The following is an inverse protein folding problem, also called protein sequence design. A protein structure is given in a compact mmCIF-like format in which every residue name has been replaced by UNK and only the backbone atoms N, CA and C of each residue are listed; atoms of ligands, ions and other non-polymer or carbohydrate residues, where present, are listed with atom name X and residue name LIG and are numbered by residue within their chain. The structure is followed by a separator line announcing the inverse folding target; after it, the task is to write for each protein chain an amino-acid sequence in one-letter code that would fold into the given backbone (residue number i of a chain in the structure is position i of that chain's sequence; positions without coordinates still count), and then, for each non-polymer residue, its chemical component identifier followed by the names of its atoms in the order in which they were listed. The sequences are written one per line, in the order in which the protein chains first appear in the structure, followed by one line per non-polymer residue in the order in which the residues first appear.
data_IF_797919142239
#
_entry.id   IF_797919142239
#
_cell.length_a   1.000
_cell.length_b   1.000
_cell.length_c   1.000
_cell.angle_alpha   90.00
_cell.angle_beta   90.00
_cell.angle_gamma   90.00
#
_symmetry.space_group_name_H-M   'P 1'
#
loop_
_entity.id
_entity.type
_entity.pdbx_description
1 polymer ?
#
# COMPACT_ATOMS: atom_id res chain seq x y z
N UNK A 1 -12.39 31.32 -11.99
CA UNK A 1 -11.40 31.21 -11.04
C UNK A 1 -12.45 30.69 -9.80
N UNK A 2 -13.25 31.00 -9.07
CA UNK A 2 -14.08 30.78 -8.60
C UNK A 2 -14.40 28.97 -8.41
N UNK A 3 -15.18 28.84 -9.78
CA UNK A 3 -15.45 27.52 -10.04
C UNK A 3 -14.38 26.46 -9.79
N UNK A 4 -13.30 26.93 -10.26
CA UNK A 4 -11.81 26.03 -10.55
C UNK A 4 -11.75 25.49 -8.91
N UNK A 5 -11.68 26.34 -8.16
CA UNK A 5 -11.01 26.47 -6.68
C UNK A 5 -12.55 25.87 -5.99
N UNK A 6 -13.55 25.78 -6.22
CA UNK A 6 -14.62 24.99 -6.21
C UNK A 6 -14.39 23.58 -5.86
N UNK A 7 -14.46 23.32 -7.34
CA UNK A 7 -14.04 21.75 -7.63
C UNK A 7 -12.62 21.31 -7.06
N UNK A 8 -11.65 22.19 -6.57
CA UNK A 8 -10.43 21.75 -5.92
C UNK A 8 -10.77 20.94 -4.89
N UNK A 9 -11.74 21.99 -3.79
CA UNK A 9 -12.09 21.66 -2.81
C UNK A 9 -12.79 20.81 -2.61
N UNK A 10 -14.14 20.71 -3.49
CA UNK A 10 -14.80 19.09 -3.71
C UNK A 10 -13.85 18.25 -3.64
N UNK A 11 -12.91 17.72 -4.70
CA UNK A 11 -12.25 16.59 -5.00
C UNK A 11 -11.18 16.33 -3.59
N UNK A 12 -10.98 17.00 -2.75
CA UNK A 12 -9.97 16.87 -2.04
C UNK A 12 -11.11 17.05 -0.24
N UNK A 13 -12.49 17.16 -0.50
CA UNK A 13 -13.07 16.67 0.66
C UNK A 13 -13.65 15.03 0.11
N UNK A 14 -14.05 14.65 -0.87
CA UNK A 14 -14.32 13.64 -1.44
C UNK A 14 -13.14 12.25 -1.49
N UNK A 15 -12.08 12.70 -1.38
CA UNK A 15 -10.44 11.92 -1.21
C UNK A 15 -10.96 11.94 0.27
N UNK A 16 -10.44 13.23 1.40
CA UNK A 16 -10.83 13.03 2.26
C UNK A 16 -11.64 12.11 3.17
N UNK A 17 -12.97 12.13 2.37
CA UNK A 17 -13.91 11.14 3.26
C UNK A 17 -14.13 9.49 2.37
N UNK A 18 -13.14 9.43 1.43
CA UNK A 18 -13.25 8.19 0.65
C UNK A 18 -11.94 8.03 1.40
N UNK A 19 -11.05 8.13 2.72
CA UNK A 19 -10.23 7.39 3.49
C UNK A 19 -10.28 6.72 4.64
N UNK A 20 -12.08 7.42 4.80
CA UNK A 20 -12.56 6.79 6.23
C UNK A 20 -14.04 5.63 5.37
N UNK A 21 -13.93 5.39 4.47
CA UNK A 21 -15.08 4.64 3.86
C UNK A 21 -15.01 3.27 4.22
N UNK A 22 -13.56 3.20 3.91
CA UNK A 22 -13.23 1.68 4.51
C UNK A 22 -13.52 0.69 5.52
N UNK A 23 -13.87 1.81 6.68
CA UNK A 23 -14.18 1.14 8.17
C UNK A 23 -15.48 0.23 7.99
N UNK A 24 -16.51 0.33 7.78
CA UNK A 24 -17.63 -0.85 7.95
C UNK A 24 -16.80 -1.98 7.28
N UNK A 25 -16.20 -1.87 5.98
CA UNK A 25 -16.16 -3.12 5.02
C UNK A 25 -14.76 -4.09 6.30
N UNK A 26 -13.94 -3.69 7.04
CA UNK A 26 -12.74 -4.30 7.54
C UNK A 26 -13.71 -5.40 8.19
N UNK A 27 -15.00 -5.53 8.62
CA UNK A 27 -16.02 -6.37 9.49
C UNK A 27 -16.24 -7.33 8.23
N UNK A 28 -16.25 -7.06 7.02
CA UNK A 28 -16.49 -7.65 6.29
C UNK A 28 -15.27 -8.34 5.11
N UNK A 29 -14.39 -8.09 5.43
CA UNK A 29 -13.33 -8.94 4.62
C UNK A 29 -12.83 -9.91 4.37
N UNK A 30 -13.81 -10.98 5.03
CA UNK A 30 -13.33 -12.42 4.64
C UNK A 30 -14.36 -13.09 4.26
N UNK A 31 -15.73 -12.31 4.32
CA UNK A 31 -17.39 -12.59 2.91
C UNK A 31 -16.06 -12.87 1.58
N UNK A 32 -16.87 -14.28 1.64
CA UNK A 32 -16.28 -14.67 0.46
C UNK A 32 -17.86 -14.32 -0.65
N UNK A 33 -17.44 -13.96 -1.55
CA UNK A 33 -18.41 -13.58 -2.73
C UNK A 33 -19.62 -14.58 -2.82
N UNK A 34 -20.79 -14.14 -3.37
CA UNK A 34 -21.30 -15.59 -3.64
C UNK A 34 -20.72 -16.17 -5.10
N UNK A 35 -21.12 -17.66 -4.72
CA UNK A 35 -21.05 -18.29 -6.12
C UNK A 35 -21.43 -17.64 -7.40
N UNK A 36 -20.73 -17.06 -8.47
CA UNK A 36 -21.20 -16.54 -8.68
C UNK A 36 -21.15 -17.73 -10.28
N UNK A 37 -22.76 -18.53 -9.92
CA UNK A 37 -23.04 -19.36 -11.47
C UNK A 37 -22.26 -18.72 -12.63
N UNK A 38 -21.10 -19.01 -12.94
CA UNK A 38 -20.49 -18.70 -14.54
C UNK A 38 -21.25 -20.09 -15.64
N UNK A 39 -21.98 -19.73 -15.79
CA UNK A 39 -22.88 -20.39 -17.08
C UNK A 39 -21.38 -19.64 -18.02
N UNK A 40 -21.05 -20.87 -18.95
CA UNK A 40 -21.09 -21.84 -19.98
C UNK A 40 -20.50 -22.95 -19.42
N UNK A 41 -21.37 -24.12 -18.28
CA UNK A 41 -21.22 -25.17 -18.24
C UNK A 41 -21.69 -26.08 -19.27
N UNK A 42 -22.88 -25.45 -19.99
CA UNK A 42 -23.81 -26.01 -21.06
C UNK A 42 -23.62 -26.28 -22.36
N UNK A 43 -22.78 -25.63 -22.34
CA UNK A 43 -22.24 -25.95 -24.14
C UNK A 43 -21.19 -26.93 -23.83
N UNK A 44 -20.11 -26.64 -23.05
CA UNK A 44 -18.87 -27.73 -23.19
C UNK A 44 -19.56 -28.83 -22.51
N UNK A 45 -20.56 -29.04 -21.78
CA UNK A 45 -21.09 -30.16 -21.23
C UNK A 45 -21.49 -31.14 -22.48
N UNK A 46 -21.89 -30.95 -23.08
CA UNK A 46 -22.01 -31.54 -24.43
C UNK A 46 -20.53 -32.32 -25.49
N UNK A 47 -19.57 -31.93 -25.06
CA UNK A 47 -18.79 -32.02 -25.68
C UNK A 47 -17.52 -33.21 -25.14
N UNK A 48 -17.64 -33.16 -23.95
CA UNK A 48 -17.37 -33.52 -22.64
C UNK A 48 -17.65 -35.21 -22.41
N UNK A 49 -17.84 -36.48 -23.26
CA UNK A 49 -18.59 -37.47 -22.43
C UNK A 49 -17.27 -38.80 -23.11
N UNK A 50 -16.26 -38.49 -23.04
CA UNK A 50 -15.33 -39.82 -23.51
C UNK A 50 -14.04 -39.99 -22.58
N UNK A 51 -13.14 -38.61 -23.00
CA UNK A 51 -11.81 -38.43 -22.70
C UNK A 51 -11.66 -37.69 -21.99
N UNK A 52 -13.18 -37.33 -21.32
CA UNK A 52 -13.30 -36.59 -19.42
C UNK A 52 -13.35 -37.64 -18.11
N UNK A 53 -14.35 -38.69 -19.29
CA UNK A 53 -14.55 -39.91 -18.53
C UNK A 53 -12.97 -40.53 -17.33
N UNK A 54 -12.19 -40.66 -18.74
CA UNK A 54 -10.68 -41.93 -19.03
C UNK A 54 -10.08 -40.99 -17.86
N UNK A 55 -9.68 -39.19 -18.20
CA UNK A 55 -9.00 -38.35 -17.59
C UNK A 55 -9.75 -38.27 -15.85
N UNK A 56 -10.83 -38.27 -15.83
CA UNK A 56 -11.41 -38.35 -14.43
C UNK A 56 -10.76 -39.82 -13.98
N UNK A 57 -11.15 -40.86 -14.47
CA UNK A 57 -10.77 -42.54 -13.66
C UNK A 57 -9.09 -42.18 -13.58
N UNK A 58 -8.43 -41.82 -14.03
CA UNK A 58 -6.33 -41.36 -14.33
C UNK A 58 -6.57 -40.59 -13.12
N UNK A 59 -7.09 -39.37 -13.09
CA UNK A 59 -6.75 -38.16 -11.97
C UNK A 59 -7.59 -38.90 -10.66
N UNK A 60 -8.62 -39.46 -10.85
CA UNK A 60 -8.90 -40.56 -9.23
C UNK A 60 -8.03 -41.02 -8.76
N UNK A 61 -7.51 -41.61 -10.10
CA UNK A 61 -6.21 -42.96 -9.09
C UNK A 61 -5.22 -41.89 -9.03
N UNK A 62 -4.74 -40.95 -9.18
CA UNK A 62 -3.55 -39.90 -8.56
C UNK A 62 -4.45 -38.82 -7.78
N UNK A 63 -5.28 -38.70 -7.36
CA UNK A 63 -6.24 -37.67 -6.13
C UNK A 63 -6.15 -38.59 -5.02
N UNK A 64 -6.29 -39.99 -5.00
CA UNK A 64 -5.65 -40.60 -4.06
C UNK A 64 -4.53 -40.85 -3.43
N UNK A 65 -3.42 -39.80 -4.11
CA UNK A 65 -2.20 -39.60 -3.15
C UNK A 65 -2.04 -38.42 -3.06
N UNK A 66 -3.30 -37.51 -3.98
CA UNK A 66 -2.83 -35.90 -3.51
C UNK A 66 -4.15 -34.89 -3.32
N UNK A 67 -4.35 -35.43 -2.29
CA UNK A 67 -5.43 -34.99 -1.34
C UNK A 67 -4.44 -33.44 -0.93
N UNK A 68 -3.79 -32.69 -1.52
CA UNK A 68 -3.48 -31.68 -0.94
C UNK A 68 -4.84 -30.55 -0.43
N UNK A 69 -4.23 -30.52 1.22
CA UNK A 69 -4.88 -29.74 1.84
C UNK A 69 -4.76 -28.63 1.05
N UNK A 70 -6.41 -27.66 1.35
CA UNK A 70 -6.78 -26.52 0.48
C UNK A 70 -5.78 -25.62 1.35
N UNK A 71 -5.25 -25.14 0.87
CA UNK A 71 -4.00 -24.03 2.43
C UNK A 71 -5.41 -23.32 3.51
N UNK A 72 -5.67 -23.51 4.22
CA UNK A 72 -6.30 -23.09 5.28
C UNK A 72 -6.15 -21.91 5.10
N UNK A 73 -7.39 -20.98 4.39
CA UNK A 73 -7.09 -19.56 3.85
C UNK A 73 -7.22 -18.54 5.15
N UNK A 74 -6.38 -18.10 5.20
CA UNK A 74 -5.69 -17.13 6.31
C UNK A 74 -6.37 -16.07 6.43
N UNK A 75 -7.28 -15.26 7.94
CA UNK A 75 -8.09 -14.33 7.85
C UNK A 75 -7.41 -13.16 7.64
N UNK A 76 -7.98 -12.44 6.96
CA UNK A 76 -7.27 -10.88 5.95
C UNK A 76 -8.19 -10.37 7.09
N UNK A 77 -9.25 -10.13 7.59
CA UNK A 77 -9.91 -9.70 9.43
C UNK A 77 -8.78 -9.92 10.33
N UNK A 78 -8.19 -11.61 10.74
CA UNK A 78 -7.19 -11.93 11.37
C UNK A 78 -5.76 -11.00 11.22
N UNK A 79 -5.32 -11.20 10.21
CA UNK A 79 -3.76 -10.57 9.40
C UNK A 79 -4.33 -8.70 10.06
N UNK A 80 -5.46 -8.28 9.82
CA UNK A 80 -5.37 -7.15 10.01
C UNK A 80 -5.26 -6.31 11.02
N UNK A 81 -6.03 -7.25 12.20
CA UNK A 81 -6.15 -6.76 13.77
C UNK A 81 -4.64 -7.07 14.59
N UNK A 82 -3.89 -8.29 13.56
CA UNK A 82 -2.84 -8.69 14.29
C UNK A 82 -1.70 -7.88 13.85
N UNK A 83 -2.00 -6.93 12.79
CA UNK A 83 -0.78 -6.22 12.19
C UNK A 83 -1.45 -4.84 13.33
N UNK A 84 -2.48 -4.51 13.30
CA UNK A 84 -2.62 -3.53 14.35
C UNK A 84 -1.84 -3.32 15.63
N UNK A 85 -2.27 -4.32 16.13
CA UNK A 85 -1.90 -5.23 17.77
C UNK A 85 -0.65 -4.88 17.20
N UNK A 86 0.20 -5.30 17.02
CA UNK A 86 1.60 -5.64 16.71
C UNK A 86 2.25 -4.03 16.92
N UNK A 87 1.66 -3.06 15.99
CA UNK A 87 2.52 -2.23 15.62
C UNK A 87 2.32 -1.46 16.89
N UNK A 88 0.75 -0.70 17.66
CA UNK A 88 0.24 0.06 18.65
C UNK A 88 1.39 -0.85 20.05
N UNK A 89 1.57 -1.95 20.36
CA UNK A 89 2.55 -2.59 21.56
C UNK A 89 3.65 -2.28 20.95
N UNK A 90 4.57 -2.33 19.32
CA UNK A 90 5.71 -1.64 19.24
C UNK A 90 5.58 -0.38 19.88
N UNK A 91 4.63 0.60 19.66
CA UNK A 91 4.93 2.10 20.17
C UNK A 91 5.03 1.62 21.34
N UNK A 92 4.22 1.69 21.97
CA UNK A 92 4.02 1.24 24.15
C UNK A 92 5.29 0.57 24.43
N UNK A 93 5.86 -0.42 23.87
CA UNK A 93 7.50 -0.87 24.40
C UNK A 93 8.24 0.67 24.04
N UNK A 94 7.94 1.47 22.90
CA UNK A 94 9.23 1.75 22.21
C UNK A 94 8.92 3.41 22.81
N UNK A 95 8.09 3.87 23.50
CA UNK A 95 7.82 5.08 24.69
C UNK A 95 8.08 4.63 26.22
N UNK A 96 7.97 3.55 26.45
CA UNK A 96 8.18 2.67 27.87
C UNK A 96 9.99 2.70 28.06
N UNK A 97 10.49 2.25 26.93
CA UNK A 97 11.94 1.69 26.86
C UNK A 97 13.09 3.16 27.26
N UNK A 98 12.19 4.58 26.04
CA UNK A 98 12.88 5.89 25.93
C UNK A 98 12.78 6.03 27.41
N UNK A 99 11.56 6.18 27.96
CA UNK A 99 11.17 6.85 29.50
C UNK A 99 12.09 6.29 30.57
N UNK A 100 12.26 4.89 30.53
CA UNK A 100 13.00 4.16 31.45
C UNK A 100 14.74 4.66 31.39
N UNK A 101 15.44 4.92 29.91
CA UNK A 101 16.46 5.35 29.74
C UNK A 101 16.43 6.93 29.20
N UNK A 102 15.72 7.64 30.12
CA UNK A 102 15.73 9.14 29.90
C UNK A 102 16.35 9.47 31.53
N UNK A 103 17.79 10.02 30.88
CA UNK A 103 18.67 10.43 32.39
C UNK A 103 18.51 12.10 32.47
N UNK A 104 17.94 12.73 33.57
CA UNK A 104 18.05 13.91 33.91
C UNK A 104 19.90 14.53 33.43
N UNK A 105 20.29 13.81 33.64
CA UNK A 105 21.93 14.60 34.05
C UNK A 105 22.64 14.29 32.69
N UNK A 106 23.38 15.17 32.04
CA UNK A 106 23.91 15.69 31.06
C UNK A 106 25.64 14.95 30.54
N UNK A 107 25.58 13.61 30.78
CA UNK A 107 26.69 13.04 30.53
C UNK A 107 26.88 11.82 29.81
N UNK A 108 28.37 11.97 29.28
CA UNK A 108 28.91 11.02 27.56
C UNK A 108 28.24 9.49 27.32
N UNK A 109 28.07 9.09 28.99
CA UNK A 109 27.83 7.57 28.74
C UNK A 109 25.76 7.97 28.62
N UNK A 110 24.96 8.76 28.74
CA UNK A 110 24.10 9.05 28.53
C UNK A 110 23.53 9.68 27.15
N UNK A 111 24.27 9.84 26.16
CA UNK A 111 24.70 9.66 24.98
C UNK A 111 24.87 8.22 24.21
N UNK A 112 25.63 7.87 24.65
CA UNK A 112 26.05 6.10 24.54
C UNK A 112 24.67 5.91 24.58
N UNK A 113 23.91 5.49 25.55
CA UNK A 113 23.01 4.54 26.25
C UNK A 113 21.89 5.03 25.13
N UNK A 114 21.68 6.78 24.81
CA UNK A 114 20.26 6.72 24.16
C UNK A 114 20.73 6.29 22.48
N UNK A 115 22.12 6.31 22.17
CA UNK A 115 22.11 5.80 20.65
C UNK A 115 22.02 4.37 20.18
N UNK A 116 22.23 3.76 21.19
CA UNK A 116 22.15 2.30 21.77
C UNK A 116 20.88 1.82 21.55
N UNK A 117 20.10 2.20 22.59
CA UNK A 117 18.72 2.50 22.74
C UNK A 117 17.73 2.45 21.53
N UNK A 118 18.13 3.76 20.93
CA UNK A 118 17.56 4.11 20.07
C UNK A 118 18.24 2.92 18.27
N UNK A 119 19.07 2.28 18.16
CA UNK A 119 19.48 1.44 17.68
C UNK A 119 18.57 0.21 17.50
N UNK A 120 18.49 -0.17 19.35
CA UNK A 120 17.58 -1.28 18.85
C UNK A 120 16.21 -1.01 18.51
N UNK A 121 15.86 -0.19 19.02
CA UNK A 121 14.35 0.35 18.59
C UNK A 121 14.25 0.43 17.03
N UNK A 122 15.22 1.12 15.96
CA UNK A 122 15.00 1.01 15.00
C UNK A 122 15.48 -0.52 14.20
N UNK A 123 15.88 -1.86 14.92
CA UNK A 123 16.25 -2.89 14.46
C UNK A 123 14.74 -3.50 14.70
N UNK A 124 13.98 -3.66 15.80
CA UNK A 124 12.71 -4.02 16.08
C UNK A 124 11.51 -3.30 15.51
N UNK A 125 11.88 -1.59 14.63
CA UNK A 125 11.18 -0.92 13.62
C UNK A 125 11.03 -1.82 12.85
N UNK A 126 12.58 -2.05 11.96
CA UNK A 126 12.82 -2.65 10.44
C UNK A 126 11.66 -4.18 10.25
N UNK A 127 12.16 -5.13 11.16
CA UNK A 127 11.48 -6.08 11.63
C UNK A 127 9.82 -5.88 11.69
N UNK A 128 9.37 -5.02 12.27
CA UNK A 128 7.86 -4.95 12.67
C UNK A 128 7.13 -4.35 11.81
N UNK A 129 7.79 -3.49 10.09
CA UNK A 129 7.42 -2.65 9.27
C UNK A 129 7.91 -4.11 8.26
N UNK A 130 8.90 -4.92 8.64
CA UNK A 130 8.73 -6.19 7.34
C UNK A 130 8.01 -7.13 7.42
N UNK A 131 7.46 -7.39 8.82
CA UNK A 131 5.80 -8.40 9.13
C UNK A 131 5.09 -7.83 8.36
N UNK A 132 4.89 -6.42 9.01
CA UNK A 132 3.51 -5.79 8.76
C UNK A 132 3.42 -5.33 7.16
N UNK A 133 4.22 -5.65 6.10
CA UNK A 133 4.33 -5.30 4.76
C UNK A 133 4.06 -6.89 4.15
N UNK A 134 4.31 -8.17 5.16
CA UNK A 134 3.36 -9.28 4.49
C UNK A 134 2.28 -9.10 5.04
N UNK A 135 1.56 -8.87 6.05
CA UNK A 135 0.30 -8.62 6.50
C UNK A 135 -0.48 -7.72 5.29
N UNK A 136 0.15 -6.51 5.27
CA UNK A 136 -0.72 -5.98 3.86
C UNK A 136 -1.06 -6.27 2.76
N UNK A 137 -0.55 -7.15 2.64
CA UNK A 137 -0.64 -8.17 1.14
C UNK A 137 -2.05 -9.02 1.37
N UNK A 138 -1.96 -9.45 2.39
CA UNK A 138 -3.06 -10.41 2.87
C UNK A 138 -4.30 -9.61 3.07
N UNK A 139 -4.54 -8.40 3.51
CA UNK A 139 -5.28 -7.65 3.52
C UNK A 139 -5.91 -7.42 2.31
N UNK A 140 -4.98 -6.57 1.76
CA UNK A 140 -5.55 -6.27 0.34
C UNK A 140 -6.23 -7.43 -0.23
N UNK A 141 -5.76 -8.89 -0.48
CA UNK A 141 -6.71 -9.95 -0.86
C UNK A 141 -8.13 -9.70 0.08
N UNK A 142 -8.21 -9.48 0.71
CA UNK A 142 -9.19 -9.98 1.57
C UNK A 142 -9.82 -8.42 1.26
N UNK A 143 -9.30 -7.29 0.79
CA UNK A 143 -10.43 -5.99 0.41
C UNK A 143 -10.73 -6.49 -1.36
N UNK A 144 -10.44 -6.80 -2.03
CA UNK A 144 -10.52 -7.32 -3.04
C UNK A 144 -11.96 -8.50 -3.01
N UNK A 145 -11.83 -9.18 -2.48
CA UNK A 145 -12.36 -10.16 -2.16
C UNK A 145 -13.86 -9.23 -1.80
N UNK A 146 -13.84 -8.96 -0.71
CA UNK A 146 -14.86 -8.01 -0.05
C UNK A 146 -15.77 -7.06 -1.48
N UNK A 147 -15.01 -6.33 -2.31
CA UNK A 147 -15.11 -5.17 -3.28
C UNK A 147 -15.73 -6.26 -4.79
N UNK A 148 -15.78 -7.95 -4.65
CA UNK A 148 -16.34 -8.41 -5.99
C UNK A 148 -17.53 -9.05 -4.99
N UNK A 149 -17.66 -9.11 -4.08
CA UNK A 149 -19.15 -9.71 -3.19
C UNK A 149 -20.23 -8.28 -2.56
N UNK A 150 -19.57 -6.71 -2.98
CA UNK A 150 -19.88 -5.96 -3.23
C UNK A 150 -20.34 -5.45 -4.71
N UNK A 151 -20.36 -6.40 -5.66
CA UNK A 151 -20.96 -6.17 -7.19
C UNK A 151 -19.77 -4.82 -7.88
N UNK A 152 -18.71 -4.34 -6.96
CA UNK A 152 -17.75 -3.11 -7.52
C UNK A 152 -17.12 -4.07 -8.70
N UNK A 153 -17.25 -5.47 -9.19
CA UNK A 153 -16.07 -5.88 -10.09
C UNK A 153 -14.70 -6.17 -9.05
N UNK A 154 -14.25 -7.27 -10.07
CA UNK A 154 -12.98 -7.56 -9.49
C UNK A 154 -11.95 -7.18 -10.34
N UNK A 155 -10.77 -6.56 -10.22
CA UNK A 155 -10.05 -6.05 -11.07
C UNK A 155 -9.84 -6.89 -12.39
N UNK A 156 -9.82 -6.49 -13.67
CA UNK A 156 -9.51 -7.75 -14.77
C UNK A 156 -8.45 -7.76 -15.03
N UNK A 157 -6.77 -7.18 -13.85
CA UNK A 157 -6.09 -7.65 -13.99
C UNK A 157 -5.37 -8.61 -13.29
N UNK A 158 -5.75 -9.84 -12.73
CA UNK A 158 -5.62 -10.68 -12.21
C UNK A 158 -4.93 -12.06 -12.91
N UNK A 159 -4.95 -12.10 -14.11
CA UNK A 159 -4.31 -12.99 -15.21
C UNK A 159 -3.57 -12.29 -15.75
N UNK A 160 -2.58 -11.29 -15.37
CA UNK A 160 -1.58 -11.12 -16.39
C UNK A 160 -0.22 -11.76 -15.56
N UNK A 161 0.48 -11.81 -16.56
CA UNK A 161 1.60 -12.86 -16.50
C UNK A 161 2.87 -12.34 -15.46
N UNK A 162 2.96 -12.79 -14.59
CA UNK A 162 3.90 -12.96 -13.33
C UNK A 162 5.07 -12.29 -13.54
N UNK A 163 5.72 -12.57 -14.74
CA UNK A 163 7.37 -12.29 -15.49
C UNK A 163 7.36 -10.42 -15.62
N UNK A 164 6.51 -9.75 -15.90
CA UNK A 164 6.60 -8.72 -16.63
C UNK A 164 6.12 -7.62 -15.09
N UNK A 165 6.22 -7.94 -14.51
CA UNK A 165 5.47 -7.22 -13.09
C UNK A 165 6.75 -7.40 -12.18
N UNK A 166 7.30 -8.01 -11.69
CA UNK A 166 8.30 -8.19 -10.84
C UNK A 166 9.43 -6.78 -10.84
N UNK A 167 9.89 -5.89 -11.97
CA UNK A 167 10.61 -5.11 -12.33
C UNK A 167 9.60 -4.01 -12.20
N UNK A 168 8.37 -3.95 -12.37
CA UNK A 168 7.66 -2.96 -12.20
C UNK A 168 7.57 -2.51 -10.78
N UNK A 169 7.38 -3.39 -9.72
CA UNK A 169 7.31 -3.56 -8.33
C UNK A 169 8.77 -2.90 -8.02
N UNK A 170 9.95 -3.39 -8.10
CA UNK A 170 10.72 -2.92 -7.83
C UNK A 170 11.06 -1.28 -8.12
N UNK A 171 10.82 -1.08 -9.61
CA UNK A 171 10.44 0.59 -9.95
C UNK A 171 9.74 1.03 -9.00
N UNK A 172 8.66 0.85 -8.36
CA UNK A 172 7.57 1.44 -7.76
C UNK A 172 8.09 1.29 -6.07
N UNK A 173 8.88 0.58 -5.76
CA UNK A 173 9.53 0.58 -4.41
C UNK A 173 10.69 1.49 -4.65
N UNK A 174 11.61 2.03 -5.30
CA UNK A 174 12.61 2.47 -5.61
C UNK A 174 12.00 3.72 -5.63
N UNK A 175 11.32 4.36 -6.39
CA UNK A 175 10.27 5.85 -6.68
C UNK A 175 9.83 5.80 -5.27
N UNK A 176 8.80 5.19 -4.82
CA UNK A 176 8.39 5.27 -3.24
C UNK A 176 9.55 6.12 -1.96
N UNK A 177 10.31 4.95 -2.46
CA UNK A 177 11.62 5.64 -1.12
C UNK A 177 12.58 6.82 -1.84
N UNK A 178 12.64 7.38 -2.71
CA UNK A 178 13.03 8.73 -3.07
C UNK A 178 12.01 9.71 -2.84
N UNK A 179 10.83 9.20 -3.22
CA UNK A 179 9.58 10.11 -2.30
C UNK A 179 9.93 10.63 -0.99
N UNK A 180 9.79 9.52 -0.84
CA UNK A 180 9.70 9.63 0.71
C UNK A 180 11.11 10.28 1.50
N UNK A 181 12.13 10.33 1.03
CA UNK A 181 13.36 10.98 0.76
C UNK A 181 13.81 12.32 0.57
N UNK A 182 12.59 13.01 -0.53
CA UNK A 182 12.40 13.85 -1.08
C UNK A 182 11.12 14.63 0.19
N UNK A 183 10.45 13.79 0.79
CA UNK A 183 9.29 14.42 1.99
C UNK A 183 10.15 14.57 2.75
N UNK A 184 11.06 14.14 3.09
CA UNK A 184 12.03 14.47 4.71
C UNK A 184 12.77 15.64 4.57
N UNK A 185 13.27 15.91 3.32
CA UNK A 185 14.42 16.84 2.53
C UNK A 185 13.37 17.98 2.54
N UNK A 186 12.36 17.77 2.38
CA UNK A 186 11.95 19.11 2.41
C UNK A 186 11.22 19.86 3.56
N UNK A 187 11.13 19.33 4.77
CA UNK A 187 11.08 19.67 5.91
C UNK A 187 12.41 20.33 6.45
N UNK A 188 13.45 20.22 5.98
CA UNK A 188 14.46 21.11 6.24
C UNK A 188 14.50 22.48 5.61
N UNK A 189 13.82 22.49 4.68
CA UNK A 189 13.28 24.06 4.29
C UNK A 189 13.60 24.99 5.42
N UNK A 190 14.69 26.49 5.43
CA UNK A 190 14.83 26.92 6.82
C UNK A 190 13.43 27.79 6.71
N UNK A 191 12.38 27.96 5.90
CA UNK A 191 11.37 28.89 6.19
C UNK A 191 10.34 27.36 6.75
N UNK A 192 9.76 27.63 7.76
CA UNK A 192 8.84 26.59 8.84
C UNK A 192 7.14 26.61 8.20
N UNK A 193 6.60 27.67 7.98
CA UNK A 193 5.67 27.79 6.89
C UNK A 193 5.70 27.06 5.40
N UNK A 194 6.16 27.19 4.64
CA UNK A 194 6.90 26.59 3.45
C UNK A 194 7.30 25.33 3.68
N UNK A 195 7.92 24.77 4.53
CA UNK A 195 8.51 23.31 4.41
C UNK A 195 6.86 22.58 5.10
N UNK A 196 6.67 23.46 5.96
CA UNK A 196 5.35 22.11 6.80
C UNK A 196 4.30 21.82 5.44
N UNK A 197 4.03 23.14 4.58
CA UNK A 197 3.22 23.16 3.67
C UNK A 197 3.48 22.26 2.65
N UNK A 198 4.73 22.18 1.79
CA UNK A 198 5.69 21.62 1.07
C UNK A 198 5.26 19.95 1.24
N UNK A 199 6.52 19.96 2.44
CA UNK A 199 6.40 18.30 3.49
C UNK A 199 5.00 17.96 3.21
N UNK A 200 4.08 18.27 3.61
CA UNK A 200 2.49 18.12 3.93
C UNK A 200 2.04 17.40 2.53
N UNK A 201 2.16 18.29 1.73
CA UNK A 201 1.48 17.79 0.43
C UNK A 201 2.36 16.82 -0.46
N UNK A 202 3.74 17.04 -0.16
CA UNK A 202 4.29 15.35 -0.51
C UNK A 202 4.00 14.35 0.04
N UNK A 203 4.07 14.11 1.47
CA UNK A 203 3.73 12.81 2.26
C UNK A 203 2.04 12.74 1.97
N UNK A 204 1.20 13.44 1.90
CA UNK A 204 0.05 13.37 2.24
C UNK A 204 -0.28 12.25 0.53
N UNK A 205 0.33 12.96 -0.60
CA UNK A 205 0.49 11.96 -1.90
C UNK A 205 1.12 11.34 -1.52
N UNK A 206 2.65 10.69 -1.10
CA UNK A 206 3.15 9.50 -0.71
C UNK A 206 2.03 7.97 -0.30
N UNK A 207 1.54 8.62 0.93
CA UNK A 207 0.33 8.18 1.81
C UNK A 207 -0.45 7.69 0.60
N UNK A 208 -1.72 8.50 -0.15
CA UNK A 208 -2.14 8.00 -0.60
C UNK A 208 -1.62 7.18 -1.60
N UNK A 209 -0.58 7.06 -2.66
CA UNK A 209 0.09 6.51 -3.57
C UNK A 209 0.20 5.01 -2.99
N UNK A 210 0.99 4.82 -1.96
CA UNK A 210 1.17 3.16 -0.98
C UNK A 210 -0.35 2.77 -0.49
N UNK A 211 -1.27 3.67 -0.67
CA UNK A 211 -2.90 3.03 -0.38
C UNK A 211 -3.23 2.70 -1.11
N UNK A 212 -3.19 3.37 -2.73
CA UNK A 212 -3.88 3.14 -4.02
C UNK A 212 -2.86 1.69 -4.94
N UNK A 213 -1.32 1.99 -4.39
CA UNK A 213 -0.88 0.99 -5.13
C UNK A 213 -1.28 -0.53 -5.04
N UNK A 214 -1.14 -0.78 -4.32
CA UNK A 214 -2.30 -2.55 -3.79
C UNK A 214 -3.18 -2.85 -4.84
N UNK A 215 -3.92 -1.66 -4.81
CA UNK A 215 -5.07 -2.13 -5.52
C UNK A 215 -4.87 -1.74 -7.22
N UNK A 216 -3.89 -1.07 -7.64
CA UNK A 216 -3.35 -0.69 -8.76
C UNK A 216 -2.56 -1.85 -9.46
N UNK A 217 -1.99 -2.70 -8.52
CA UNK A 217 -1.05 -3.74 -8.77
C UNK A 217 -1.97 -4.87 -8.94
N UNK A 218 -2.92 -4.74 -8.27
CA UNK A 218 -4.19 -5.69 -8.16
C UNK A 218 -5.01 -5.86 -9.88
N UNK A 219 -4.74 -4.44 -10.60
CA UNK A 219 -5.24 -4.35 -11.63
C UNK A 219 -4.44 -4.40 -12.64
N UNK A 220 -3.17 -4.43 -12.74
CA UNK A 220 -2.29 -4.55 -13.63
C UNK A 220 -1.37 -3.24 -13.84
N UNK A 221 -1.80 -2.20 -13.83
CA UNK A 221 -1.54 -0.90 -13.95
C UNK A 221 0.01 -0.85 -13.75
N UNK A 222 0.74 -0.26 -14.35
CA UNK A 222 2.16 0.46 -14.19
C UNK A 222 2.89 0.95 -13.70
N UNK A 223 3.76 1.61 -13.06
CA UNK A 223 3.81 2.56 -12.27
C UNK A 223 3.76 3.72 -12.75
N UNK A 224 4.24 3.81 -14.05
CA UNK A 224 3.98 5.28 -14.39
C UNK A 224 2.93 5.69 -14.75
N UNK A 225 2.05 4.99 -14.97
CA UNK A 225 0.70 5.29 -15.27
C UNK A 225 -0.06 5.80 -13.16
N UNK A 226 0.12 4.45 -12.95
CA UNK A 226 0.13 5.30 -11.24
C UNK A 226 0.06 6.53 -11.29
N UNK A 227 1.68 7.34 -11.19
CA UNK A 227 2.26 8.15 -11.44
C UNK A 227 1.12 9.11 -11.59
N UNK A 228 1.00 8.87 -12.75
CA UNK A 228 0.80 10.12 -14.05
C UNK A 228 -0.92 9.96 -13.37
N UNK A 229 -1.37 9.13 -12.71
CA UNK A 229 -3.04 8.90 -12.06
C UNK A 229 -3.17 10.13 -10.63
N UNK A 230 -1.75 9.96 -9.99
CA UNK A 230 -1.64 10.81 -8.34
C UNK A 230 -1.63 12.27 -9.30
N UNK A 231 -0.89 12.37 -10.42
CA UNK A 231 -0.79 13.67 -10.27
C UNK A 231 -1.80 14.77 -11.15
N UNK A 232 -2.32 14.06 -11.87
CA UNK A 232 -3.62 14.59 -12.26
C UNK A 232 -5.28 14.51 -11.52
N UNK A 233 -5.21 14.05 -10.56
CA UNK A 233 -5.97 13.72 -9.67
C UNK A 233 -5.26 14.38 -8.37
N UNK A 234 -4.85 15.17 -8.15
CA UNK A 234 -3.98 15.55 -7.11
C UNK A 234 -4.53 15.61 -5.74
N UNK A 235 -5.76 16.84 -5.98
CA UNK A 235 -6.39 17.62 -5.13
C UNK A 235 -7.28 16.15 -4.19
N UNK A 236 -7.58 15.22 -4.95
CA UNK A 236 -8.51 13.90 -4.31
C UNK A 236 -7.20 13.29 -3.48
N UNK A 237 -5.76 13.31 -4.34
CA UNK A 237 -5.25 12.19 -3.22
C UNK A 237 -4.58 12.57 -2.28
N UNK A 238 -4.43 13.85 -2.75
CA UNK A 238 -3.94 15.16 -0.88
C UNK A 238 -5.28 14.98 -0.01
N UNK A 239 -6.43 14.98 -0.69
CA UNK A 239 -7.26 14.38 0.61
C UNK A 239 -7.63 13.28 1.19
N UNK A 240 -7.48 12.26 0.35
CA UNK A 240 -7.01 10.77 0.87
C UNK A 240 -5.82 10.75 1.68
N UNK A 241 -4.61 11.27 1.75
CA UNK A 241 -3.44 11.12 2.20
C UNK A 241 -3.79 11.63 3.49
N UNK A 242 -4.31 12.76 3.68
CA UNK A 242 -4.21 13.86 4.25
C UNK A 242 -4.26 13.29 6.30
N UNK A 243 -5.29 12.35 6.23
CA UNK A 243 -5.58 11.57 7.53
C UNK A 243 -4.72 10.56 7.58
N UNK A 244 -4.06 10.33 6.65
CA UNK A 244 -2.66 9.10 7.31
C UNK A 244 -1.70 10.36 7.60
N UNK A 245 -1.54 11.35 6.73
CA UNK A 245 0.12 12.34 7.05
C UNK A 245 -0.20 13.32 8.31
N UNK A 246 -1.09 13.20 8.62
CA UNK A 246 -1.61 14.05 10.35
C UNK A 246 -1.11 13.06 11.33
N UNK A 247 -1.74 12.22 11.43
CA UNK A 247 -1.69 10.80 12.07
C UNK A 247 0.13 10.58 12.31
N UNK A 248 0.68 10.07 11.43
CA UNK A 248 1.72 10.21 10.83
C UNK A 248 3.08 11.35 11.13
N UNK A 249 2.46 12.33 11.22
CA UNK A 249 3.33 13.62 12.00
C UNK A 249 3.40 13.97 12.81
N UNK A 250 2.77 13.36 13.52
CA UNK A 250 2.55 14.43 15.38
C UNK A 250 3.40 14.08 16.26
N UNK A 251 4.41 13.52 15.90
CA UNK A 251 5.47 13.09 16.80
C UNK A 251 6.76 13.68 16.29
N UNK A 252 7.63 14.07 16.73
CA UNK A 252 9.01 14.81 16.36
C UNK A 252 9.40 13.14 15.88
N UNK A 253 9.35 12.28 15.92
CA UNK A 253 10.24 10.54 16.03
C UNK A 253 9.70 10.04 14.44
N UNK A 254 10.37 9.73 14.30
CA UNK A 254 10.44 8.95 12.74
C UNK A 254 10.09 7.51 13.10
N UNK A 255 10.82 6.66 14.46
CA UNK A 255 10.14 5.57 14.36
C UNK A 255 9.10 5.22 15.06
N UNK A 256 8.32 6.28 15.50
CA UNK A 256 7.16 6.15 16.68
C UNK A 256 6.30 6.19 15.54
N UNK A 257 6.65 7.61 14.35
CA UNK A 257 5.38 7.87 13.35
C UNK A 257 5.53 6.40 12.36
N UNK A 258 6.91 5.97 11.90
CA UNK A 258 6.42 4.58 11.30
C UNK A 258 5.84 3.57 11.92
N UNK A 259 5.91 3.31 13.51
CA UNK A 259 5.01 2.13 13.62
C UNK A 259 3.31 2.54 13.69
N UNK A 260 2.57 4.17 14.21
CA UNK A 260 1.65 4.54 13.58
C UNK A 260 0.89 4.31 12.36
N UNK A 261 1.97 4.60 11.61
CA UNK A 261 2.01 4.47 9.95
C UNK A 261 1.46 2.57 9.49
N UNK A 262 2.29 2.15 10.17
CA UNK A 262 2.00 0.59 10.18
C UNK A 262 0.74 0.37 10.85
N UNK A 263 0.54 0.56 11.49
CA UNK A 263 -0.83 0.53 12.42
C UNK A 263 -1.87 0.79 11.40
N UNK A 264 -2.17 2.25 11.23
CA UNK A 264 -3.18 2.86 10.52
C UNK A 264 -3.60 2.02 8.99
N UNK A 265 -1.86 1.93 8.08
CA UNK A 265 -2.07 1.93 6.57
C UNK A 265 -2.84 0.90 6.21
N UNK A 266 -3.41 -0.17 7.25
CA UNK A 266 -4.20 -1.42 6.43
C UNK A 266 -5.42 -1.03 6.21
N UNK A 267 -5.90 -0.17 7.36
CA UNK A 267 -7.04 0.30 6.71
C UNK A 267 -6.94 1.33 5.52
N UNK A 268 -6.08 2.23 5.26
CA UNK A 268 -6.03 3.20 4.21
C UNK A 268 -5.78 1.87 2.94
N UNK A 269 -5.28 0.62 3.15
CA UNK A 269 -5.44 0.10 1.63
C UNK A 269 -6.61 -0.45 1.52
N UNK A 270 -7.52 -1.12 2.85
CA UNK A 270 -8.89 -1.26 2.32
C UNK A 270 -10.10 -0.42 2.10
N UNK A 271 -9.77 0.96 2.54
CA UNK A 271 -10.01 2.61 2.20
C UNK A 271 -9.33 2.29 0.23
N UNK A 272 -8.81 2.15 -0.43
CA UNK A 272 -8.36 2.48 -1.45
C UNK A 272 -8.95 1.51 -2.79
N UNK A 273 -9.50 -0.08 -2.21
CA UNK A 273 -10.39 -0.56 -2.27
C UNK A 273 -11.59 -0.20 -2.78
N UNK A 274 -12.14 0.67 -1.82
CA UNK A 274 -13.79 0.76 -1.65
C UNK A 274 -13.89 2.18 -2.70
N UNK A 275 -12.82 2.80 -2.57
CA UNK A 275 -12.93 3.73 -3.17
C UNK A 275 -12.82 4.14 -4.57
N UNK A 276 -13.71 5.11 -5.34
CA UNK A 276 -13.85 5.60 -6.75
C UNK A 276 -13.16 6.44 -7.14
N UNK A 277 -11.61 6.42 -7.23
CA UNK A 277 -11.13 7.97 -7.47
C UNK A 277 -11.71 8.29 -8.90
N UNK A 278 -11.40 9.63 -9.05
CA UNK A 278 -12.11 10.31 -10.61
C UNK A 278 -11.05 9.23 -11.67
N UNK A 279 -11.63 9.11 -12.70
CA UNK A 279 -11.15 8.16 -13.94
C UNK A 279 -11.34 9.32 -15.59
N UNK A 280 -12.75 9.73 -15.48
CA UNK A 280 -12.80 10.11 -16.53
C UNK A 280 -12.13 11.44 -16.77
N UNK A 281 -11.97 12.90 -15.65
CA UNK A 281 -11.02 14.16 -15.86
C UNK A 281 -9.95 14.39 -16.22
N UNK A 282 -8.86 13.91 -17.04
CA UNK A 282 -7.63 14.31 -17.12
C UNK A 282 -7.88 16.31 -16.83
N UNK A 283 -7.03 16.24 -16.18
CA UNK A 283 -7.21 17.95 -15.86
C UNK A 283 -5.93 18.71 -16.48
N UNK A 284 -5.76 19.55 -17.31
CA UNK A 284 -4.73 20.12 -17.99
C UNK A 284 -3.39 20.31 -16.90
N UNK A 285 -3.85 20.78 -15.28
CA UNK A 285 -3.06 21.55 -14.55
C UNK A 285 -2.72 20.34 -13.83
N UNK A 286 -1.65 19.60 -13.71
CA UNK A 286 -0.90 18.46 -12.78
C UNK A 286 0.09 18.88 -11.75
N UNK A 287 -0.02 18.14 -10.77
CA UNK A 287 0.87 19.00 -9.89
C UNK A 287 2.00 17.82 -9.60
N UNK A 288 3.15 18.04 -10.56
CA UNK A 288 4.62 17.20 -10.62
C UNK A 288 4.92 16.79 -9.24
N UNK A 289 4.58 16.24 -8.34
CA UNK A 289 5.21 16.00 -7.13
C UNK A 289 6.13 14.91 -7.39
N UNK A 290 5.84 13.69 -8.52
CA UNK A 290 6.93 12.14 -8.69
C UNK A 290 8.22 13.23 -9.68
N UNK A 291 8.21 13.98 -10.42
CA UNK A 291 8.88 14.16 -11.55
C UNK A 291 10.30 13.97 -10.83
N UNK A 292 10.99 14.31 -9.74
CA UNK A 292 11.98 14.84 -9.53
C UNK A 292 13.06 13.07 -8.95
N UNK A 293 12.02 12.32 -8.47
CA UNK A 293 12.07 10.95 -7.83
C UNK A 293 12.24 9.88 -8.95
N UNK A 294 11.20 10.53 -9.78
CA UNK A 294 11.07 9.67 -11.08
C UNK A 294 12.25 9.91 -12.33
N UNK A 295 13.03 10.88 -12.24
CA UNK A 295 13.82 11.17 -13.00
C UNK A 295 15.17 10.68 -12.44
N UNK A 296 15.39 10.12 -11.34
CA UNK A 296 16.23 9.74 -10.75
C UNK A 296 16.13 8.28 -10.52
N UNK A 297 14.86 7.52 -10.20
CA UNK A 297 14.87 6.29 -10.63
C UNK A 297 14.93 5.54 -11.94
N UNK A 298 14.51 6.41 -12.76
CA UNK A 298 14.72 6.18 -14.00
C UNK A 298 16.45 6.27 -14.60
N UNK A 299 17.21 6.97 -14.04
CA UNK A 299 18.88 7.19 -13.89
C UNK A 299 19.39 5.88 -13.40
N UNK A 300 18.68 5.55 -12.39
CA UNK A 300 19.38 3.62 -11.39
C UNK A 300 19.04 3.34 -12.26
N UNK A 301 17.96 3.07 -13.00
CA UNK A 301 17.59 1.75 -13.50
C UNK A 301 17.85 1.71 -15.02
N UNK A 302 18.01 2.96 -16.22
CA UNK A 302 18.84 2.99 -17.06
C UNK A 302 20.87 2.45 -16.53
N UNK A 303 20.92 2.76 -15.38
CA UNK A 303 22.18 2.48 -15.15
C UNK A 303 22.53 1.31 -14.89
N UNK A 304 21.88 0.40 -14.49
CA UNK A 304 21.74 -1.12 -14.02
C UNK A 304 21.55 -1.96 -15.36
N UNK A 305 20.85 -1.21 -16.50
CA UNK A 305 20.14 -2.17 -17.42
C UNK A 305 21.76 -2.01 -18.02
N UNK A 306 22.54 -0.89 -18.34
CA UNK A 306 23.64 -0.78 -19.09
C UNK A 306 25.04 -1.29 -18.81
N UNK A 307 24.80 -1.49 -16.66
CA UNK A 307 25.89 -2.52 -16.56
C UNK A 307 25.79 -3.89 -16.76
N UNK A 308 24.16 -4.60 -16.34
CA UNK A 308 23.68 -5.58 -16.86
C UNK A 308 24.47 -6.28 -17.96
N UNK A 309 24.47 -5.35 -19.43
CA UNK A 309 24.65 -5.61 -20.63
C UNK A 309 25.81 -5.62 -20.90
N UNK A 310 26.73 -5.45 -20.51
CA UNK A 310 28.42 -5.25 -20.25
C UNK A 310 29.30 -6.49 -19.80
N UNK A 311 27.87 -7.36 -19.23
CA UNK A 311 28.58 -9.11 -18.43
C UNK A 311 28.23 -10.11 -19.38
N UNK A 312 27.16 -9.60 -20.31
CA UNK A 312 27.02 -10.72 -21.23
C UNK A 312 27.93 -11.02 -22.24
#
# INVERSE_FOLDING_TARGET
MTEIVVDYVREYLDGLFASIRGFPAILYLDRQPPETTTAPVEEEKRRRTVLYERARKENAIRGTKQEKEIPRKKSARFMFFKCVCLNLLAVLIAFVVRSVFTFKETSWWKLLITYFVNSICFLIFLIAKFLSNLWFGDVSKGAINYRASTGRGVPSGLTSKVSDNMADYIFGIVLSTLVLIQGLLVYEIPNYYLSNIFGFIVMAHLNSFYSFEYMWIAQGIQTDRRVTRIEYHWPYHLGFGTLLTLATSYFDDFILNGFIFAALFPFFIVSSYIASPPTDRIREQSLPVFILPQLVTNRVFNFLIASGSRFR
#
